data_IF_731292974960
#
_entry.id   IF_731292974960
#
_cell.length_a   1.000
_cell.length_b   1.000
_cell.length_c   1.000
_cell.angle_alpha   90.00
_cell.angle_beta   90.00
_cell.angle_gamma   90.00
#
_symmetry.space_group_name_H-M   'P 1'
#
loop_
_entity.id
_entity.type
_entity.pdbx_description
1 polymer ?
#
# COMPACT_ATOMS: atom_id res chain seq x y z
N UNK A 1 -8.48 -0.18 6.02
CA UNK A 1 -7.24 0.59 6.42
C UNK A 1 -5.97 0.41 5.49
N UNK A 2 -5.83 1.64 4.91
CA UNK A 2 -4.57 1.71 3.85
C UNK A 2 -3.88 1.97 4.75
N UNK A 3 -2.77 1.28 5.05
CA UNK A 3 -1.46 1.07 5.62
C UNK A 3 -0.66 2.10 4.80
N UNK A 4 -0.20 3.06 5.05
CA UNK A 4 1.18 3.55 3.99
C UNK A 4 2.19 3.09 4.37
N UNK A 5 2.42 1.60 3.31
CA UNK A 5 3.59 1.07 3.53
C UNK A 5 4.89 1.76 3.73
N UNK A 6 4.84 3.03 2.99
CA UNK A 6 6.59 4.15 2.62
C UNK A 6 6.89 4.20 4.11
N UNK A 7 6.47 4.46 5.25
CA UNK A 7 7.03 4.68 6.63
C UNK A 7 7.56 4.00 6.98
N UNK A 8 6.94 2.48 7.36
CA UNK A 8 7.84 1.65 7.96
C UNK A 8 8.57 0.94 7.26
N UNK A 9 9.20 0.64 6.20
CA UNK A 9 10.13 -0.08 5.55
C UNK A 9 11.76 0.37 6.04
N UNK A 10 11.72 1.76 6.46
CA UNK A 10 13.39 2.05 7.04
C UNK A 10 14.46 1.57 8.16
N UNK A 11 13.42 1.58 8.90
CA UNK A 11 14.09 1.15 10.27
C UNK A 11 13.32 0.18 11.35
N UNK A 12 13.96 -1.35 11.15
CA UNK A 12 13.49 -2.27 12.05
C UNK A 12 13.06 -3.66 11.56
N UNK A 13 13.55 -4.37 12.16
CA UNK A 13 13.31 -5.85 11.63
C UNK A 13 11.45 -5.99 12.82
N UNK A 14 10.92 -5.97 11.82
CA UNK A 14 9.16 -6.40 12.02
C UNK A 14 8.90 -7.75 11.79
N UNK A 15 8.96 -8.54 12.96
CA UNK A 15 8.71 -10.13 13.23
C UNK A 15 7.18 -10.45 12.35
N UNK A 16 6.91 -11.26 12.13
CA UNK A 16 5.96 -11.58 10.91
C UNK A 16 4.49 -11.64 12.18
N UNK A 17 3.01 -11.02 11.53
CA UNK A 17 2.18 -10.97 12.78
C UNK A 17 1.56 -11.57 13.06
N UNK A 18 0.79 -11.45 13.75
CA UNK A 18 -0.75 -12.29 14.62
C UNK A 18 -1.53 -12.40 13.47
N UNK A 19 -2.14 -13.55 12.99
CA UNK A 19 -3.04 -13.33 12.16
C UNK A 19 -4.54 -13.39 12.64
N UNK A 20 -5.27 -12.76 11.99
CA UNK A 20 -6.79 -12.61 12.78
C UNK A 20 -7.27 -14.35 12.33
N UNK A 21 -8.27 -14.68 13.86
CA UNK A 21 -8.84 -15.89 13.80
C UNK A 21 -10.01 -15.69 12.72
N UNK A 22 -10.25 -16.88 12.14
CA UNK A 22 -11.58 -17.39 11.43
C UNK A 22 -12.80 -17.43 11.97
N UNK A 23 -13.19 -15.81 12.50
CA UNK A 23 -14.66 -15.44 12.82
C UNK A 23 -14.75 -14.69 12.75
N UNK A 24 -15.95 -13.85 12.67
CA UNK A 24 -16.06 -12.19 12.47
C UNK A 24 -17.40 -11.95 13.80
N UNK A 25 -16.85 -12.75 14.74
CA UNK A 25 -17.23 -12.12 15.89
C UNK A 25 -16.63 -11.98 17.17
N UNK A 26 -16.05 -10.82 17.54
CA UNK A 26 -15.54 -10.36 18.44
C UNK A 26 -13.86 -10.82 18.56
N UNK A 27 -13.15 -10.00 18.03
CA UNK A 27 -11.70 -9.87 17.85
C UNK A 27 -11.74 -8.70 18.97
N UNK A 28 -11.54 -9.57 20.09
CA UNK A 28 -11.18 -8.70 21.39
C UNK A 28 -9.02 -8.32 20.94
N UNK A 29 -8.68 -7.38 20.49
CA UNK A 29 -7.50 -7.11 20.64
C UNK A 29 -6.55 -7.28 21.81
N UNK A 30 -5.71 -7.80 22.15
CA UNK A 30 -5.39 -7.79 23.53
C UNK A 30 -3.94 -7.17 23.38
N UNK A 31 -4.00 -5.30 23.17
CA UNK A 31 -2.79 -4.16 23.00
C UNK A 31 -1.73 -4.76 23.90
N UNK A 32 -1.97 -5.27 25.47
CA UNK A 32 -1.18 -5.40 26.38
C UNK A 32 0.37 -7.03 25.59
N UNK A 33 -0.80 -7.57 25.06
CA UNK A 33 0.10 -8.81 24.31
C UNK A 33 1.60 -8.16 23.04
N UNK A 34 1.19 -7.35 22.57
CA UNK A 34 1.71 -6.31 22.01
C UNK A 34 3.47 -6.17 22.07
N UNK A 35 3.63 -6.06 23.54
CA UNK A 35 4.28 -5.19 24.39
C UNK A 35 5.75 -5.92 24.32
N UNK A 36 5.72 -7.04 23.68
CA UNK A 36 6.72 -8.33 23.41
C UNK A 36 6.90 -8.52 22.09
N UNK A 37 6.38 -7.82 21.14
CA UNK A 37 7.13 -8.30 19.52
C UNK A 37 7.60 -7.11 18.72
N UNK A 38 7.98 -6.04 19.19
CA UNK A 38 8.70 -4.98 19.34
C UNK A 38 10.00 -5.27 19.39
N UNK A 39 11.17 -5.43 18.79
CA UNK A 39 12.38 -5.79 18.62
C UNK A 39 12.91 -4.71 19.64
N UNK A 40 13.97 -4.79 20.83
CA UNK A 40 14.66 -3.98 21.37
C UNK A 40 15.11 -3.17 20.59
N UNK A 41 15.01 -1.84 20.34
CA UNK A 41 16.48 -1.10 19.32
C UNK A 41 15.62 0.01 18.68
N UNK A 42 14.43 0.03 18.66
CA UNK A 42 13.98 1.05 18.40
C UNK A 42 12.15 1.27 19.44
N UNK A 43 12.45 1.73 20.47
CA UNK A 43 11.32 2.17 20.96
C UNK A 43 10.93 3.58 20.19
N UNK A 44 9.78 3.43 19.30
CA UNK A 44 9.10 4.71 19.47
C UNK A 44 8.48 5.04 20.31
N UNK A 45 9.71 5.58 21.05
CA UNK A 45 9.07 6.72 22.25
C UNK A 45 8.16 7.41 21.93
N UNK A 46 6.79 6.68 21.51
CA UNK A 46 5.15 7.84 21.54
C UNK A 46 5.41 8.16 23.07
N UNK A 47 5.83 9.19 23.82
CA UNK A 47 6.00 9.56 25.62
C UNK A 47 4.56 9.22 25.93
N UNK A 48 4.35 8.04 25.71
CA UNK A 48 3.17 7.78 26.33
C UNK A 48 3.53 8.14 28.10
N UNK A 49 2.90 9.31 28.22
CA UNK A 49 2.51 9.64 29.47
C UNK A 49 1.67 9.28 30.01
N UNK A 50 1.37 8.19 31.19
CA UNK A 50 0.55 7.99 31.62
C UNK A 50 -0.43 8.62 32.36
N UNK A 51 -0.54 9.92 32.48
CA UNK A 51 -0.65 11.17 33.29
C UNK A 51 -1.70 11.66 31.98
N UNK A 52 -1.69 11.80 30.80
CA UNK A 52 -3.04 11.92 30.46
C UNK A 52 -3.60 11.01 29.46
N UNK A 53 -3.63 9.74 30.04
CA UNK A 53 -4.75 8.54 29.34
C UNK A 53 -5.93 9.13 30.10
N UNK A 54 -6.56 9.42 29.28
CA UNK A 54 -8.41 10.02 30.03
C UNK A 54 -8.67 10.97 30.37
N UNK A 55 -8.05 12.38 29.60
CA UNK A 55 -8.48 13.47 29.42
C UNK A 55 -9.87 12.88 28.90
N UNK A 56 -10.73 14.10 29.28
CA UNK A 56 -12.31 14.11 28.97
C UNK A 56 -12.15 15.28 28.02
N UNK A 57 -12.49 14.82 26.59
CA UNK A 57 -12.68 15.76 25.38
C UNK A 57 -13.51 17.02 25.67
N UNK A 58 -13.65 18.21 25.48
CA UNK A 58 -14.79 18.88 25.23
C UNK A 58 -16.16 18.96 24.66
N UNK A 59 -16.02 17.73 23.51
CA UNK A 59 -17.35 17.05 22.64
C UNK A 59 -17.75 16.36 23.92
N UNK A 60 -17.37 15.84 24.72
CA UNK A 60 -17.73 14.27 25.24
C UNK A 60 -16.75 13.59 26.51
N UNK A 61 -18.23 13.48 27.10
CA UNK A 61 -17.68 13.00 29.05
C UNK A 61 -17.29 11.40 28.65
N UNK A 62 -17.26 11.01 27.43
CA UNK A 62 -17.53 9.55 27.45
C UNK A 62 -16.25 9.13 26.49
N UNK A 63 -15.75 10.15 25.81
CA UNK A 63 -14.31 10.14 24.59
C UNK A 63 -13.19 10.37 25.42
N UNK A 64 -12.02 9.49 24.89
CA UNK A 64 -11.28 8.93 25.51
C UNK A 64 -9.84 9.01 24.95
N UNK A 65 -8.92 9.91 24.42
CA UNK A 65 -7.98 9.76 24.22
C UNK A 65 -6.64 8.66 24.78
N UNK A 66 -6.25 7.67 23.61
CA UNK A 66 -6.12 6.41 23.51
C UNK A 66 -4.53 6.54 23.35
N UNK A 67 -4.52 7.62 22.06
CA UNK A 67 -2.98 7.35 21.65
C UNK A 67 -2.66 8.75 21.19
N UNK A 68 -1.08 9.21 21.39
CA UNK A 68 -0.74 10.63 20.89
C UNK A 68 0.41 10.19 19.43
N UNK A 69 0.24 11.05 18.45
CA UNK A 69 1.19 10.68 16.87
C UNK A 69 2.45 11.07 17.34
N UNK A 70 3.40 11.41 16.83
CA UNK A 70 4.50 11.74 17.10
C UNK A 70 4.72 13.62 16.76
N UNK A 71 3.54 13.57 16.18
CA UNK A 71 3.66 15.07 16.26
C UNK A 71 2.90 15.62 17.70
N UNK A 72 2.42 14.79 18.22
CA UNK A 72 2.19 15.17 20.20
C UNK A 72 0.67 15.87 19.75
N UNK A 73 -0.08 15.26 18.78
CA UNK A 73 -1.64 15.35 18.62
C UNK A 73 -2.40 14.07 19.34
N UNK A 74 -3.69 13.85 19.82
CA UNK A 74 -4.26 12.95 19.80
C UNK A 74 -4.22 12.45 18.10
N UNK A 75 -3.91 10.65 17.67
CA UNK A 75 -3.70 10.08 16.90
C UNK A 75 -5.00 8.94 16.88
N UNK A 76 -5.67 8.32 18.74
CA UNK A 76 -6.61 7.39 18.90
C UNK A 76 -7.31 7.98 19.39
N UNK A 77 -8.77 8.24 19.26
CA UNK A 77 -10.41 9.07 20.31
C UNK A 77 -11.06 7.82 20.45
N UNK A 78 -11.34 6.78 21.09
CA UNK A 78 -12.40 5.97 21.04
C UNK A 78 -13.54 6.38 22.23
N UNK A 79 -15.23 5.86 21.79
CA UNK A 79 -15.96 6.11 22.85
C UNK A 79 -17.45 7.25 22.17
N UNK A 80 -18.24 7.54 22.77
CA UNK A 80 -19.09 8.53 22.20
C UNK A 80 -18.45 9.65 22.19
N UNK A 81 -17.85 9.76 20.69
CA UNK A 81 -16.92 11.37 20.04
C UNK A 81 -17.56 12.81 20.58
N UNK A 82 -19.47 12.45 19.96
CA UNK A 82 -19.74 13.83 20.42
C UNK A 82 -21.56 13.15 20.99
N UNK A 83 -22.10 14.22 21.58
CA UNK A 83 -23.31 14.20 22.43
C UNK A 83 -24.61 13.75 21.28
N UNK A 84 -25.80 13.94 21.50
CA UNK A 84 -26.72 13.65 20.44
C UNK A 84 -26.57 15.39 19.46
N UNK A 85 -26.77 16.43 20.67
CA UNK A 85 -27.08 17.47 19.83
C UNK A 85 -25.58 17.70 18.58
N UNK A 86 -24.88 17.14 18.69
CA UNK A 86 -23.64 17.08 17.71
C UNK A 86 -23.63 16.38 16.61
N UNK A 87 -24.76 15.44 16.29
CA UNK A 87 -24.37 14.45 15.63
C UNK A 87 -25.77 14.89 14.39
N UNK A 88 -25.15 14.46 12.88
CA UNK A 88 -26.34 14.96 12.23
C UNK A 88 -26.20 13.60 11.60
N UNK A 89 -27.28 12.87 11.55
CA UNK A 89 -27.59 11.43 11.14
C UNK A 89 -27.72 11.46 9.82
N UNK A 90 -28.03 12.71 8.96
CA UNK A 90 -27.96 12.73 7.15
C UNK A 90 -26.64 13.40 7.11
N UNK A 91 -26.00 13.79 7.60
CA UNK A 91 -24.67 13.95 7.07
C UNK A 91 -23.12 13.81 7.81
N UNK A 92 -22.59 12.72 7.58
CA UNK A 92 -21.58 12.44 8.39
C UNK A 92 -20.65 13.07 8.22
N UNK A 93 -20.30 13.92 7.36
CA UNK A 93 -19.08 15.01 7.47
C UNK A 93 -19.26 16.14 8.24
N UNK A 94 -20.84 16.72 7.98
CA UNK A 94 -21.00 17.39 8.86
C UNK A 94 -20.91 17.43 10.52
N UNK A 95 -20.95 16.02 11.12
CA UNK A 95 -20.79 15.26 12.25
C UNK A 95 -19.50 15.08 12.31
N UNK A 96 -18.47 14.95 11.28
CA UNK A 96 -17.21 14.92 11.40
C UNK A 96 -17.02 16.37 12.06
N UNK A 97 -16.88 17.40 11.20
CA UNK A 97 -16.37 18.54 11.42
C UNK A 97 -16.84 19.11 12.70
N UNK A 98 -17.79 18.73 12.85
CA UNK A 98 -18.51 19.55 14.18
C UNK A 98 -17.51 19.01 15.33
N UNK A 99 -17.04 17.27 15.43
CA UNK A 99 -16.61 16.84 16.45
C UNK A 99 -15.33 17.60 16.15
N UNK A 100 -14.57 17.41 15.54
CA UNK A 100 -13.01 18.82 15.19
C UNK A 100 -13.54 20.17 15.87
N UNK A 101 -14.18 20.83 15.38
CA UNK A 101 -14.94 22.34 15.96
C UNK A 101 -14.95 21.94 17.44
N UNK A 102 -15.75 21.24 18.12
CA UNK A 102 -15.66 21.25 19.12
C UNK A 102 -14.23 21.13 20.20
N UNK A 103 -13.56 20.08 19.32
CA UNK A 103 -12.40 20.11 20.11
C UNK A 103 -10.95 20.65 19.11
N UNK A 104 -11.36 21.66 19.21
CA UNK A 104 -10.07 22.59 18.31
C UNK A 104 -8.64 23.00 19.01
N UNK A 105 -8.85 23.20 20.36
CA UNK A 105 -8.37 23.27 21.58
C UNK A 105 -7.14 22.17 21.78
N UNK A 106 -7.54 21.12 21.62
CA UNK A 106 -7.10 19.70 22.17
C UNK A 106 -6.51 18.98 20.24
N UNK A 107 -7.05 19.65 19.49
CA UNK A 107 -6.56 19.06 17.72
C UNK A 107 -6.17 19.65 17.08
N UNK A 108 -5.61 21.06 17.47
CA UNK A 108 -5.12 22.16 16.77
C UNK A 108 -4.87 22.44 15.77
N UNK A 109 -6.69 22.48 15.62
CA UNK A 109 -6.62 22.68 14.29
C UNK A 109 -7.93 23.94 13.75
N UNK A 110 -7.83 24.90 12.69
CA UNK A 110 -8.11 26.15 13.34
C UNK A 110 -9.97 26.10 11.86
N UNK A 111 -9.57 25.76 11.09
CA UNK A 111 -10.62 25.86 9.97
C UNK A 111 -10.62 24.22 9.37
N UNK A 112 -12.09 23.07 10.34
CA UNK A 112 -11.40 21.77 9.90
C UNK A 112 -12.03 21.51 7.92
N UNK A 113 -13.07 22.62 8.35
CA UNK A 113 -14.00 22.62 6.19
C UNK A 113 -12.79 22.74 5.03
N UNK A 114 -12.07 23.55 5.46
CA UNK A 114 -10.84 23.96 4.65
C UNK A 114 -9.77 23.28 4.47
N UNK A 115 -9.54 22.36 5.73
CA UNK A 115 -7.94 21.61 6.21
C UNK A 115 -8.20 20.65 5.54
N UNK A 116 -9.67 19.79 5.30
CA UNK A 116 -9.83 18.46 5.71
C UNK A 116 -10.82 18.16 4.14
N UNK A 117 -10.40 17.14 3.18
CA UNK A 117 -10.89 17.28 2.31
C UNK A 117 -11.39 15.51 2.38
N UNK A 118 -12.18 15.44 1.57
CA UNK A 118 -12.91 13.89 2.31
C UNK A 118 -11.82 12.96 0.54
N UNK A 119 -11.31 11.83 0.81
CA UNK A 119 -10.48 11.43 0.23
C UNK A 119 -11.13 9.97 -0.05
N UNK A 120 -12.07 9.53 0.76
CA UNK A 120 -12.54 7.91 0.96
C UNK A 120 -14.13 7.70 1.93
N UNK A 121 -15.10 7.30 1.45
CA UNK A 121 -15.63 6.84 2.09
C UNK A 121 -16.27 5.68 1.94
N UNK A 122 -16.20 4.38 2.87
CA UNK A 122 -16.40 3.03 2.65
C UNK A 122 -17.64 3.12 3.77
N UNK A 123 -19.02 2.40 3.33
CA UNK A 123 -19.95 1.97 4.27
C UNK A 123 -19.99 -0.05 4.13
N UNK A 124 -19.93 -0.16 5.20
CA UNK A 124 -20.16 -1.65 5.80
C UNK A 124 -21.52 -1.89 6.54
N UNK A 125 -22.95 -2.47 5.70
CA UNK A 125 -23.84 -2.47 6.73
C UNK A 125 -24.04 -0.87 7.67
N UNK A 126 -24.41 -1.15 8.95
CA UNK A 126 -24.18 0.56 9.46
C UNK A 126 -23.04 0.96 10.25
N UNK A 127 -21.74 0.44 9.59
CA UNK A 127 -20.68 1.37 9.65
C UNK A 127 -19.92 2.17 8.20
N UNK A 128 -19.78 3.14 8.92
CA UNK A 128 -19.05 4.09 7.98
C UNK A 128 -17.42 4.63 8.39
N UNK A 129 -16.73 4.71 7.55
CA UNK A 129 -15.50 4.81 7.34
C UNK A 129 -15.49 5.92 6.62
N UNK A 130 -15.20 7.42 6.87
CA UNK A 130 -14.56 8.15 6.69
C UNK A 130 -13.03 8.75 6.82
N UNK A 131 -12.68 9.06 5.55
CA UNK A 131 -10.85 9.18 5.32
C UNK A 131 -11.11 10.81 4.83
N UNK A 132 -9.87 11.70 5.44
CA UNK A 132 -9.76 12.58 5.02
C UNK A 132 -8.35 13.26 4.72
N UNK A 133 -7.91 13.49 3.64
CA UNK A 133 -6.58 14.46 3.79
C UNK A 133 -6.71 15.78 4.16
N UNK A 134 -5.49 16.11 5.14
CA UNK A 134 -5.40 17.55 5.64
C UNK A 134 -4.76 18.35 4.35
N UNK A 135 -5.26 19.34 3.85
CA UNK A 135 -4.49 20.61 3.57
C UNK A 135 -4.28 21.46 3.82
N UNK A 136 -3.30 22.95 3.67
CA UNK A 136 -2.86 23.98 4.03
C UNK A 136 -3.12 24.87 2.52
N UNK A 137 -4.36 25.70 2.99
CA UNK A 137 -4.52 26.95 2.04
C UNK A 137 -4.51 26.25 0.71
N UNK A 138 -4.73 25.04 0.49
CA UNK A 138 -4.85 24.52 -1.05
C UNK A 138 -3.70 23.13 -1.27
N UNK A 139 -3.11 23.43 -0.40
CA UNK A 139 -1.40 22.73 -0.16
C UNK A 139 -1.62 21.51 0.49
N UNK A 140 -1.60 20.09 0.11
CA UNK A 140 -1.53 18.64 0.49
C UNK A 140 -1.07 18.75 1.73
N UNK A 141 -1.21 18.78 2.78
CA UNK A 141 0.32 18.47 4.01
C UNK A 141 0.72 16.64 3.87
N UNK A 142 1.36 16.48 3.77
CA UNK A 142 2.30 15.50 3.14
C UNK A 142 1.63 14.32 4.65
N UNK A 143 1.43 12.94 4.40
CA UNK A 143 1.44 12.10 5.20
C UNK A 143 0.35 12.08 6.73
N UNK A 144 -0.46 13.01 6.16
CA UNK A 144 -1.57 14.06 7.09
C UNK A 144 -2.87 13.53 6.50
N UNK A 145 -3.60 12.61 7.46
CA UNK A 145 -4.68 11.59 7.00
C UNK A 145 -5.41 11.07 8.44
N UNK A 146 -6.87 11.72 8.65
CA UNK A 146 -7.79 11.39 9.69
C UNK A 146 -8.56 10.51 9.37
N UNK A 147 -9.15 9.80 9.79
CA UNK A 147 -10.33 9.04 9.73
C UNK A 147 -11.83 8.80 11.06
N UNK A 148 -12.67 8.56 10.49
CA UNK A 148 -13.72 8.54 11.65
C UNK A 148 -14.66 7.31 11.03
N UNK A 149 -14.86 6.30 11.96
CA UNK A 149 -15.74 5.32 11.72
C UNK A 149 -16.72 5.60 12.86
N UNK A 150 -18.06 5.62 12.23
CA UNK A 150 -19.35 5.80 12.72
C UNK A 150 -20.31 4.62 12.64
N UNK A 151 -20.92 4.02 13.58
CA UNK A 151 -22.38 3.06 13.62
C UNK A 151 -23.68 3.86 13.57
N UNK A 152 -24.28 3.80 12.47
CA UNK A 152 -25.79 4.44 12.20
C UNK A 152 -25.78 5.56 12.71
N UNK A 153 -24.50 6.50 11.88
CA UNK A 153 -24.02 8.03 11.79
C UNK A 153 -23.75 8.52 13.36
N UNK A 154 -22.90 7.35 14.06
CA UNK A 154 -22.73 7.90 15.21
C UNK A 154 -21.64 7.84 15.45
N UNK A 155 -20.13 8.89 15.31
CA UNK A 155 -18.98 8.06 15.29
C UNK A 155 -18.60 8.11 16.63
N UNK A 156 -17.99 6.67 16.84
CA UNK A 156 -17.20 6.46 18.04
C UNK A 156 -16.16 6.19 18.24
N UNK A 157 -15.10 6.38 17.00
CA UNK A 157 -13.77 6.36 16.75
C UNK A 157 -13.06 7.13 15.79
N UNK A 158 -12.04 8.08 16.32
CA UNK A 158 -11.35 8.80 15.23
C UNK A 158 -9.74 8.14 15.43
N UNK A 159 -9.13 8.36 14.56
CA UNK A 159 -7.72 8.00 13.99
C UNK A 159 -7.19 8.72 13.22
N UNK A 160 -6.22 8.86 13.15
CA UNK A 160 -4.97 9.46 12.14
C UNK A 160 -3.90 9.98 12.61
N UNK A 161 -3.10 10.52 11.94
CA UNK A 161 -1.81 10.89 11.63
C UNK A 161 -1.77 13.00 11.13
N UNK A 162 -1.70 14.00 11.55
CA UNK A 162 -1.95 14.90 11.23
C UNK A 162 -1.07 16.09 11.82
N UNK A 163 -0.84 17.15 11.57
CA UNK A 163 -0.08 18.43 11.90
C UNK A 163 -0.97 19.48 12.98
N UNK A 164 -0.70 20.48 13.85
CA UNK A 164 -1.70 21.83 13.86
C UNK A 164 -1.55 22.26 12.84
N UNK A 165 -2.45 23.11 12.79
CA UNK A 165 -2.59 24.49 11.73
C UNK A 165 -1.65 24.83 11.34
N UNK A 166 -0.69 24.83 10.01
CA UNK A 166 0.06 25.39 10.02
C UNK A 166 0.15 26.76 10.04
N UNK A 167 0.92 27.38 10.79
CA UNK A 167 1.41 28.95 10.75
C UNK A 167 2.37 29.72 10.19
N UNK A 168 1.98 30.68 9.45
CA UNK A 168 3.25 31.46 8.64
C UNK A 168 3.57 31.01 7.81
N UNK A 169 3.05 29.47 7.21
CA UNK A 169 3.69 28.96 5.79
C UNK A 169 3.54 30.24 4.63
N UNK A 170 4.50 30.42 4.30
CA UNK A 170 4.76 30.85 2.49
C UNK A 170 4.53 29.77 1.60
N UNK A 171 3.11 30.00 1.11
CA UNK A 171 3.05 28.74 0.35
C UNK A 171 3.68 29.34 -1.51
N UNK A 172 4.09 30.43 -1.73
CA UNK A 172 4.15 30.85 -2.80
C UNK A 172 6.17 30.27 -3.29
N UNK A 173 5.71 28.96 -3.74
CA UNK A 173 7.38 28.68 -4.17
C UNK A 173 8.44 30.11 -4.92
N UNK A 174 9.74 29.87 -4.51
CA UNK A 174 10.71 30.71 -5.71
C UNK A 174 11.73 29.85 -6.33
N UNK A 175 11.26 28.53 -6.28
CA UNK A 175 12.07 27.81 -7.20
C UNK A 175 10.95 26.54 -8.27
N UNK A 176 10.76 26.44 -9.38
CA UNK A 176 9.97 25.62 -10.11
C UNK A 176 10.24 24.20 -9.77
N UNK A 177 9.25 23.76 -10.22
CA UNK A 177 9.26 22.10 -9.92
C UNK A 177 10.30 21.43 -11.22
N UNK A 178 10.58 22.08 -12.20
CA UNK A 178 11.77 21.50 -12.95
C UNK A 178 12.86 21.87 -12.28
N UNK A 179 13.40 22.71 -11.52
CA UNK A 179 14.62 22.71 -10.73
C UNK A 179 14.63 21.69 -9.74
N UNK A 180 13.43 21.64 -9.04
CA UNK A 180 13.21 20.24 -7.84
C UNK A 180 13.76 19.23 -8.38
N UNK A 181 13.18 18.80 -9.51
CA UNK A 181 13.08 17.64 -10.64
C UNK A 181 14.59 17.34 -10.77
N UNK A 182 15.43 18.49 -11.92
CA UNK A 182 16.51 18.63 -12.01
C UNK A 182 17.70 18.44 -10.63
N UNK A 183 16.98 18.67 -9.59
CA UNK A 183 17.83 18.74 -8.56
C UNK A 183 18.33 17.13 -7.95
N UNK A 184 16.68 16.48 -7.83
CA UNK A 184 16.44 15.26 -7.50
C UNK A 184 17.29 14.04 -8.40
N UNK A 185 17.51 14.28 -9.50
CA UNK A 185 18.16 13.87 -10.79
C UNK A 185 19.33 13.81 -10.48
N UNK A 186 20.01 15.21 -10.02
CA UNK A 186 21.43 15.28 -9.57
C UNK A 186 21.92 14.52 -8.36
N UNK A 187 20.67 14.32 -7.55
CA UNK A 187 21.77 13.07 -6.34
C UNK A 187 21.37 11.97 -6.46
N UNK A 188 20.22 11.34 -7.97
CA UNK A 188 20.39 9.93 -8.01
C UNK A 188 19.67 10.26 -10.10
N UNK A 189 20.96 9.85 -10.76
CA UNK A 189 20.51 9.56 -12.13
C UNK A 189 19.06 8.61 -12.16
N UNK A 190 18.72 9.40 -13.73
CA UNK A 190 17.75 8.16 -13.68
C UNK A 190 18.25 7.68 -14.93
N UNK A 191 18.19 6.49 -14.90
CA UNK A 191 18.11 5.13 -16.44
C UNK A 191 17.40 5.60 -17.35
N UNK A 192 17.35 5.36 -18.55
CA UNK A 192 17.02 5.63 -20.02
C UNK A 192 16.04 4.11 -19.66
N UNK A 193 14.82 4.01 -19.49
CA UNK A 193 14.24 2.59 -19.76
C UNK A 193 13.20 3.12 -21.22
N UNK A 194 12.94 1.41 -21.03
CA UNK A 194 12.47 0.79 -22.46
C UNK A 194 10.80 1.34 -22.26
N UNK A 195 10.09 1.56 -23.40
CA UNK A 195 8.59 1.26 -23.09
C UNK A 195 8.10 0.15 -22.27
N UNK A 196 9.05 -1.08 -23.20
CA UNK A 196 8.72 -2.34 -22.15
C UNK A 196 8.74 -2.09 -20.17
N UNK A 197 10.27 -1.56 -20.02
CA UNK A 197 10.05 -1.32 -18.57
C UNK A 197 9.22 -0.10 -17.96
N UNK A 198 8.93 0.29 -18.57
CA UNK A 198 8.17 1.67 -18.29
C UNK A 198 6.68 1.15 -17.84
N UNK A 199 6.47 -0.25 -18.02
CA UNK A 199 5.15 -0.90 -18.20
C UNK A 199 5.41 -1.45 -16.09
N UNK A 200 6.91 -2.02 -15.95
CA UNK A 200 6.88 -2.30 -14.59
C UNK A 200 7.26 -1.31 -13.48
N UNK A 201 7.24 0.22 -13.68
CA UNK A 201 6.91 1.04 -13.15
C UNK A 201 5.63 1.34 -12.96
N UNK A 202 4.50 1.45 -13.77
CA UNK A 202 3.21 1.99 -13.62
C UNK A 202 3.19 3.07 -13.54
N UNK A 203 4.18 3.90 -14.08
CA UNK A 203 4.09 5.50 -13.73
C UNK A 203 4.92 5.83 -14.38
N UNK A 204 5.60 7.25 -14.38
CA UNK A 204 6.53 8.18 -14.93
C UNK A 204 7.83 7.78 -13.75
N UNK A 205 8.89 7.58 -14.24
CA UNK A 205 9.91 7.69 -13.86
C UNK A 205 10.52 8.89 -12.58
N UNK A 206 9.87 9.74 -13.13
CA UNK A 206 10.04 10.78 -11.54
C UNK A 206 8.96 12.03 -12.13
N UNK A 207 8.38 12.49 -11.28
CA UNK A 207 7.24 13.51 -11.29
C UNK A 207 7.19 14.15 -9.48
N UNK A 208 6.46 14.89 -9.35
CA UNK A 208 6.05 15.71 -8.26
C UNK A 208 5.37 17.36 -8.24
N UNK A 209 5.06 17.07 -6.52
CA UNK A 209 4.18 18.15 -6.53
C UNK A 209 4.47 19.35 -5.26
N UNK A 210 3.83 20.29 -5.20
CA UNK A 210 3.55 21.02 -3.84
C UNK A 210 3.31 20.39 -2.98
N UNK A 211 3.48 20.28 -1.87
CA UNK A 211 3.41 19.73 -0.19
C UNK A 211 3.99 20.34 1.01
N UNK A 212 2.95 20.61 1.99
CA UNK A 212 3.84 20.88 3.18
C UNK A 212 4.31 19.86 4.52
N UNK A 213 5.43 20.03 4.28
CA UNK A 213 6.02 18.98 4.71
C UNK A 213 6.56 19.24 6.27
N UNK A 214 6.45 18.18 7.10
CA UNK A 214 7.25 18.54 8.27
C UNK A 214 8.23 17.30 8.75
N UNK A 215 9.62 17.67 9.72
CA UNK A 215 10.46 17.01 9.81
C UNK A 215 10.34 17.12 11.17
N UNK A 216 9.07 15.89 12.17
CA UNK A 216 9.11 16.01 13.72
C UNK A 216 10.33 15.98 14.30
N UNK A 217 11.36 15.11 13.54
CA UNK A 217 12.46 15.27 14.64
C UNK A 217 13.28 16.31 15.13
N UNK A 218 12.59 17.42 14.28
CA UNK A 218 13.51 18.74 14.29
C UNK A 218 12.09 19.95 14.54
N UNK A 219 11.48 19.79 13.97
CA UNK A 219 10.00 20.79 13.75
C UNK A 219 9.04 20.29 13.65
N UNK A 220 7.85 20.50 14.46
CA UNK A 220 6.17 20.15 14.05
C UNK A 220 5.86 21.39 12.52
N UNK A 221 6.67 22.02 12.57
CA UNK A 221 6.33 23.40 11.80
C UNK A 221 6.09 23.51 10.24
N UNK A 222 5.67 23.14 9.54
CA UNK A 222 5.50 23.08 8.07
C UNK A 222 5.95 23.58 7.77
N UNK A 223 6.60 22.97 6.56
CA UNK A 223 7.79 24.39 5.31
C UNK A 223 6.73 23.85 4.07
N UNK A 224 7.35 24.45 2.95
CA UNK A 224 6.90 23.94 1.68
C UNK A 224 7.53 23.76 1.09
N UNK A 225 7.46 22.29 -0.08
CA UNK A 225 8.35 21.26 -0.05
C UNK A 225 7.93 21.21 -1.63
N UNK A 226 9.05 20.55 -2.56
CA UNK A 226 8.37 19.83 -3.28
C UNK A 226 8.69 18.41 -2.85
N UNK A 227 7.64 17.30 -3.32
CA UNK A 227 7.96 15.99 -3.00
C UNK A 227 8.17 15.65 -4.37
N UNK A 228 9.66 14.79 -4.95
CA UNK A 228 9.73 14.23 -5.94
C UNK A 228 9.65 12.79 -5.68
N UNK A 229 8.77 12.03 -6.33
CA UNK A 229 9.15 10.49 -6.68
C UNK A 229 9.70 10.39 -8.20
N UNK A 230 10.93 9.70 -7.13
CA UNK A 230 11.63 9.32 -8.50
C UNK A 230 12.00 7.55 -8.48
N UNK A 231 12.08 6.73 -9.82
CA UNK A 231 12.83 5.69 -10.25
C UNK A 231 14.25 5.51 -10.95
N UNK A 232 14.69 5.82 -9.61
CA UNK A 232 16.82 5.82 -10.63
C UNK A 232 16.64 4.54 -11.59
N UNK A 233 16.13 3.06 -11.41
CA UNK A 233 15.96 2.19 -11.95
C UNK A 233 15.15 0.84 -11.46
N UNK A 234 14.19 0.33 -12.21
CA UNK A 234 13.49 -0.64 -11.60
C UNK A 234 13.09 -1.06 -10.21
N UNK A 235 13.89 -1.03 -9.55
CA UNK A 235 13.99 -1.77 -8.12
C UNK A 235 13.95 -0.72 -7.23
N UNK A 236 14.40 0.18 -7.54
CA UNK A 236 14.85 1.72 -6.29
C UNK A 236 13.36 2.44 -6.40
N UNK A 237 12.55 3.01 -5.60
CA UNK A 237 12.04 3.98 -5.51
C UNK A 237 12.42 5.13 -4.48
N UNK A 238 12.32 6.03 -4.74
CA UNK A 238 12.80 7.59 -3.21
C UNK A 238 11.79 8.33 -3.46
N UNK A 239 11.80 9.21 -2.08
CA UNK A 239 10.96 9.91 -2.42
C UNK A 239 11.76 10.99 -1.93
N UNK A 240 12.14 12.13 -2.71
CA UNK A 240 12.84 13.79 -2.18
C UNK A 240 11.80 14.71 -1.95
N UNK A 241 12.35 15.40 -0.47
CA UNK A 241 11.26 16.39 0.06
C UNK A 241 12.62 17.57 -0.05
N UNK A 242 11.93 18.67 -0.99
CA UNK A 242 12.95 19.70 -1.49
C UNK A 242 12.45 21.55 -1.59
N UNK A 243 13.01 21.77 -0.43
CA UNK A 243 12.48 22.98 -0.18
C UNK A 243 12.77 23.97 -1.21
N UNK A 244 10.83 24.20 -0.98
CA UNK A 244 10.47 25.25 -2.30
C UNK A 244 11.07 27.14 -2.39
N UNK A 245 12.02 27.27 -1.36
CA UNK A 245 12.18 28.51 -1.39
C UNK A 245 13.83 28.16 -1.95
N UNK A 246 14.98 27.33 -0.95
CA UNK A 246 16.19 27.72 -1.21
C UNK A 246 16.35 26.25 -2.27
N UNK A 247 15.71 25.77 -2.38
CA UNK A 247 16.33 24.32 -3.52
C UNK A 247 17.14 23.37 -2.84
N UNK A 248 17.14 23.50 -1.30
CA UNK A 248 17.86 22.35 -0.42
C UNK A 248 17.04 21.12 -0.38
N UNK A 249 17.89 20.30 -0.44
CA UNK A 249 17.09 18.44 -0.22
C UNK A 249 17.01 19.05 1.26
N UNK A 250 15.75 18.46 2.25
CA UNK A 250 15.25 18.52 3.16
C UNK A 250 15.32 16.99 3.60
N UNK A 251 14.54 15.98 3.13
CA UNK A 251 14.82 14.82 3.37
C UNK A 251 14.57 13.60 1.84
N UNK A 252 15.28 12.94 2.27
CA UNK A 252 15.42 11.32 1.50
C UNK A 252 15.03 10.13 1.93
N UNK A 253 13.66 9.97 1.47
CA UNK A 253 13.13 8.25 2.27
C UNK A 253 13.01 7.13 0.33
N UNK A 254 14.09 6.05 0.78
CA UNK A 254 14.02 4.69 0.08
C UNK A 254 12.59 4.31 -0.02
N UNK A 255 11.70 4.49 -0.88
CA UNK A 255 10.38 3.63 -1.08
C UNK A 255 9.89 2.39 -1.41
N UNK A 256 10.77 2.01 -2.07
CA UNK A 256 10.73 0.67 -2.30
C UNK A 256 11.45 -0.23 -1.18
N UNK A 257 10.14 -1.67 -0.77
CA UNK A 257 9.98 -2.64 -0.17
C UNK A 257 11.10 -3.78 -0.42
N UNK A 258 11.84 -3.70 0.35
CA UNK A 258 13.47 -4.88 0.26
C UNK A 258 13.03 -5.50 1.44
N UNK A 259 12.67 -6.74 1.60
CA UNK A 259 12.09 -7.66 2.55
C UNK A 259 14.04 -8.44 2.74
N UNK A 260 14.82 -7.77 3.86
CA UNK A 260 16.53 -8.38 4.10
C UNK A 260 15.57 -9.14 5.00
N UNK A 261 15.78 -10.92 5.13
CA UNK A 261 15.92 -11.65 5.45
C UNK A 261 17.09 -11.84 6.25
N UNK A 262 17.02 -11.58 7.67
CA UNK A 262 18.12 -11.98 8.72
C UNK A 262 17.89 -13.62 9.53
N UNK A 263 18.49 -14.26 8.42
CA UNK A 263 18.09 -16.04 8.78
C UNK A 263 18.37 -16.29 10.36
N UNK A 264 17.33 -16.49 10.65
CA UNK A 264 17.20 -17.76 12.12
C UNK A 264 15.85 -18.28 11.39
N UNK A 265 16.15 -19.76 11.48
CA UNK A 265 15.40 -21.03 11.10
C UNK A 265 13.80 -20.88 12.21
N UNK A 266 12.93 -20.18 12.05
CA UNK A 266 11.55 -21.07 12.64
C UNK A 266 10.82 -21.83 11.39
N UNK A 267 10.76 -23.12 11.46
CA UNK A 267 10.25 -23.56 10.77
C UNK A 267 8.46 -23.44 11.11
N UNK A 268 7.55 -22.98 10.42
CA UNK A 268 6.47 -22.62 10.98
C UNK A 268 5.54 -23.19 9.28
N UNK A 269 5.38 -24.61 8.88
CA UNK A 269 4.78 -25.08 8.25
C UNK A 269 2.90 -24.74 8.67
N UNK A 270 2.11 -24.47 7.35
CA UNK A 270 0.88 -23.60 8.04
C UNK A 270 0.08 -24.75 6.51
N UNK A 271 -0.69 -25.17 6.98
CA UNK A 271 -1.54 -25.87 6.22
C UNK A 271 -3.41 -24.96 6.33
N UNK A 272 -3.16 -24.93 4.96
CA UNK A 272 -4.71 -24.09 4.80
C UNK A 272 -5.77 -25.26 4.28
N UNK A 273 -6.51 -25.05 4.61
CA UNK A 273 -7.96 -25.99 4.48
C UNK A 273 -8.59 -25.07 2.77
N UNK A 274 -8.49 -25.51 2.12
CA UNK A 274 -9.11 -24.99 0.79
C UNK A 274 -10.46 -25.72 0.41
N UNK A 275 -11.42 -25.32 0.77
CA UNK A 275 -12.72 -26.48 0.26
C UNK A 275 -13.07 -25.40 -0.03
N UNK A 276 -13.34 -24.76 -1.36
CA UNK A 276 -14.10 -24.29 -2.22
C UNK A 276 -14.45 -24.80 -3.76
N UNK A 277 -15.39 -25.58 -4.03
CA UNK A 277 -16.14 -26.35 -5.21
C UNK A 277 -15.64 -24.96 -6.29
N UNK A 278 -14.93 -25.22 -7.69
CA UNK A 278 -15.26 -24.90 -8.82
C UNK A 278 -15.55 -25.78 -9.58
N UNK A 279 -16.81 -25.32 -9.81
CA UNK A 279 -17.22 -26.12 -11.33
C UNK A 279 -16.83 -25.98 -13.14
N UNK A 280 -16.58 -27.24 -13.03
CA UNK A 280 -15.37 -27.41 -14.15
C UNK A 280 -16.78 -27.26 -15.71
N UNK A 281 -16.66 -26.46 -16.39
CA UNK A 281 -17.42 -27.31 -17.56
C UNK A 281 -16.53 -27.62 -18.44
N UNK A 282 -17.03 -28.88 -19.17
CA UNK A 282 -16.22 -29.25 -20.34
C UNK A 282 -16.70 -28.30 -21.54
N UNK A 283 -15.88 -28.64 -22.54
CA UNK A 283 -15.43 -28.12 -23.48
C UNK A 283 -15.29 -28.64 -24.40
N UNK A 284 -16.46 -28.20 -25.67
CA UNK A 284 -16.39 -28.70 -27.26
C UNK A 284 -15.26 -28.48 -27.80
N UNK A 285 -15.02 -29.58 -28.64
CA UNK A 285 -13.98 -29.83 -29.83
C UNK A 285 -14.06 -28.80 -30.63
N UNK A 286 -14.18 -27.38 -31.04
CA UNK A 286 -13.49 -26.14 -32.04
C UNK A 286 -12.40 -26.16 -31.42
N UNK A 287 -11.15 -25.29 -32.41
CA UNK A 287 -10.16 -24.76 -32.07
C UNK A 287 -11.02 -23.59 -31.12
N UNK A 288 -9.90 -23.64 -29.98
CA UNK A 288 -10.46 -22.85 -28.64
C UNK A 288 -10.21 -21.47 -29.03
N UNK A 289 -11.04 -20.76 -29.20
CA UNK A 289 -11.80 -19.39 -29.56
C UNK A 289 -10.28 -18.51 -28.27
N UNK A 290 -9.98 -17.40 -28.31
CA UNK A 290 -9.30 -16.72 -27.78
C UNK A 290 -10.15 -15.94 -26.57
N UNK A 291 -9.25 -15.86 -25.59
CA UNK A 291 -10.21 -16.11 -23.94
C UNK A 291 -9.61 -16.83 -22.74
N UNK A 292 -10.27 -16.41 -21.59
CA UNK A 292 -10.27 -16.94 -20.45
C UNK A 292 -10.35 -18.52 -20.36
N UNK A 293 -9.30 -19.31 -19.35
CA UNK A 293 -9.32 -20.79 -19.73
C UNK A 293 -8.72 -21.02 -18.27
N UNK A 294 -8.75 -22.14 -17.71
CA UNK A 294 -8.12 -22.64 -16.46
C UNK A 294 -7.13 -23.73 -16.67
N UNK A 295 -6.17 -24.31 -15.90
CA UNK A 295 -5.37 -25.19 -15.67
C UNK A 295 -4.91 -25.88 -14.50
N UNK A 296 -4.63 -27.01 -14.05
CA UNK A 296 -4.30 -27.71 -13.41
C UNK A 296 -2.77 -27.76 -13.22
N UNK A 297 -2.04 -27.34 -11.94
CA UNK A 297 -0.56 -26.74 -12.32
C UNK A 297 0.06 -27.22 -10.53
N UNK A 298 1.31 -27.73 -10.66
CA UNK A 298 1.83 -27.99 -9.01
C UNK A 298 2.54 -26.78 -9.18
N UNK A 299 2.19 -26.73 -7.54
CA UNK A 299 3.21 -25.54 -6.86
C UNK A 299 4.41 -25.57 -6.51
N UNK A 300 5.63 -24.56 -5.73
CA UNK A 300 6.83 -25.18 -5.03
C UNK A 300 6.40 -26.09 -4.06
N UNK A 301 4.75 -26.05 -3.76
CA UNK A 301 4.83 -27.22 -1.86
C UNK A 301 4.56 -28.51 -2.96
N UNK A 302 4.49 -28.60 -3.88
CA UNK A 302 4.18 -29.84 -4.68
C UNK A 302 2.64 -30.30 -4.56
N UNK A 303 1.23 -29.28 -4.51
CA UNK A 303 -0.16 -28.86 -4.15
C UNK A 303 -0.21 -28.15 -5.36
N UNK A 304 -1.34 -29.56 -6.57
CA UNK A 304 -2.22 -29.01 -7.34
C UNK A 304 -2.44 -27.97 -7.12
N UNK A 305 -2.98 -26.83 -8.05
CA UNK A 305 -3.36 -25.51 -7.64
C UNK A 305 -4.13 -25.53 -9.44
N UNK A 306 -5.49 -24.81 -9.62
CA UNK A 306 -6.23 -24.85 -10.53
C UNK A 306 -5.96 -23.53 -10.22
N UNK A 307 -5.46 -22.85 -11.76
CA UNK A 307 -4.94 -21.79 -12.17
C UNK A 307 -6.05 -21.08 -13.13
N UNK A 308 -5.99 -19.71 -13.30
CA UNK A 308 -7.22 -19.25 -14.75
C UNK A 308 -5.88 -18.67 -15.17
N UNK A 309 -6.09 -18.89 -16.10
CA UNK A 309 -4.97 -18.88 -17.38
C UNK A 309 -5.50 -18.01 -18.48
N UNK A 310 -5.43 -17.56 -20.02
CA UNK A 310 -5.85 -17.11 -21.11
C UNK A 310 -5.16 -17.38 -22.46
N UNK A 311 -5.85 -17.90 -23.53
CA UNK A 311 -5.89 -18.20 -24.77
C UNK A 311 -5.60 -17.06 -25.35
N UNK A 312 -4.60 -17.31 -26.03
CA UNK A 312 -4.58 -15.82 -27.39
C UNK A 312 -3.56 -16.55 -28.47
N UNK A 313 -4.55 -16.52 -29.26
CA UNK A 313 -3.55 -16.89 -30.86
C UNK A 313 -2.98 -18.14 -30.59
N UNK A 314 -3.33 -18.71 -29.82
CA UNK A 314 -2.78 -20.46 -30.40
C UNK A 314 -2.00 -20.92 -28.63
N UNK A 315 -1.61 -19.58 -27.95
CA UNK A 315 -0.87 -19.89 -26.78
C UNK A 315 -1.54 -19.47 -25.67
N UNK A 316 -1.02 -20.35 -24.17
CA UNK A 316 -1.73 -19.80 -23.33
C UNK A 316 -0.73 -19.40 -22.59
N UNK A 317 -1.22 -18.58 -21.65
CA UNK A 317 -0.62 -17.07 -20.88
C UNK A 317 -0.98 -17.52 -19.45
N UNK A 318 -0.30 -17.30 -18.52
CA UNK A 318 -0.28 -16.67 -16.92
C UNK A 318 -0.52 -15.57 -16.71
N UNK A 319 -2.41 -15.47 -17.19
CA UNK A 319 -2.90 -14.14 -16.86
C UNK A 319 -4.20 -14.28 -16.76
N UNK A 320 -4.48 -13.94 -15.40
CA UNK A 320 -6.08 -14.24 -15.09
C UNK A 320 -6.85 -13.05 -15.12
N UNK A 321 -7.13 -13.36 -16.39
CA UNK A 321 -8.46 -11.93 -16.81
C UNK A 321 -10.04 -12.16 -16.31
N UNK A 322 -10.12 -13.62 -15.20
CA UNK A 322 -11.46 -13.80 -14.64
C UNK A 322 -12.34 -13.34 -13.33
N UNK A 323 -11.32 -11.80 -13.03
CA UNK A 323 -11.70 -11.17 -11.97
C UNK A 323 -12.52 -10.07 -12.51
N UNK A 324 -13.06 -9.60 -11.23
CA UNK A 324 -14.36 -8.14 -11.87
C UNK A 324 -13.26 -7.19 -12.60
N UNK A 325 -11.78 -6.78 -11.98
CA UNK A 325 -11.51 -5.77 -12.40
C UNK A 325 -10.78 -5.86 -13.81
N UNK A 326 -10.79 -6.93 -14.56
CA UNK A 326 -10.36 -6.55 -16.03
C UNK A 326 -11.62 -6.51 -16.87
N UNK A 327 -10.75 -5.39 -17.54
CA UNK A 327 -11.37 -4.61 -18.56
C UNK A 327 -11.29 -4.43 -19.68
N UNK A 328 -10.38 -5.03 -20.49
CA UNK A 328 -10.02 -5.09 -21.60
C UNK A 328 -9.13 -6.22 -22.01
N UNK A 329 -10.10 -7.14 -22.90
CA UNK A 329 -9.30 -7.95 -23.88
C UNK A 329 -8.20 -7.94 -24.80
N UNK A 330 -8.05 -6.81 -25.35
CA UNK A 330 -7.18 -6.72 -26.72
C UNK A 330 -6.19 -5.69 -26.11
N UNK A 331 -5.42 -6.15 -24.85
CA UNK A 331 -4.40 -5.49 -24.74
C UNK A 331 -3.64 -6.79 -24.01
N UNK A 332 -4.26 -7.75 -24.04
CA UNK A 332 -3.51 -9.24 -23.74
C UNK A 332 -2.90 -9.50 -24.78
N UNK A 333 -1.44 -9.82 -25.01
CA UNK A 333 -0.60 -9.89 -23.80
C UNK A 333 -0.08 -8.93 -23.04
N UNK A 334 0.60 -7.87 -23.84
CA UNK A 334 1.25 -7.54 -23.71
C UNK A 334 1.09 -6.29 -22.64
N UNK A 335 -0.51 -5.81 -22.55
CA UNK A 335 -0.71 -5.06 -21.48
C UNK A 335 -2.37 -4.95 -20.80
N UNK A 336 -2.13 -6.14 -20.30
CA UNK A 336 -3.68 -6.54 -20.15
C UNK A 336 -4.23 -5.40 -18.75
N UNK A 337 -5.28 -4.88 -18.88
CA UNK A 337 -5.29 -3.87 -17.97
C UNK A 337 -6.69 -4.95 -17.13
N UNK A 338 -6.25 -4.61 -15.67
CA UNK A 338 -7.41 -5.28 -14.61
C UNK A 338 -7.53 -6.92 -14.77
N UNK A 339 -5.45 -7.32 -15.01
CA UNK A 339 -5.24 -8.25 -14.38
C UNK A 339 -4.12 -9.19 -13.75
N UNK A 340 -4.15 -10.32 -13.21
CA UNK A 340 -3.14 -10.88 -12.87
C UNK A 340 -2.48 -11.55 -13.77
N UNK A 341 -0.96 -10.95 -13.55
CA UNK A 341 -0.32 -11.23 -15.01
C UNK A 341 1.08 -11.92 -13.81
N UNK A 342 1.58 -13.05 -14.55
CA UNK A 342 2.98 -13.80 -14.02
C UNK A 342 3.76 -13.63 -15.38
N UNK A 343 5.18 -13.35 -15.24
CA UNK A 343 6.23 -13.15 -16.37
C UNK A 343 7.36 -13.66 -15.85
N UNK A 344 8.63 -14.09 -16.32
CA UNK A 344 9.38 -14.37 -15.86
C UNK A 344 10.94 -13.44 -16.14
N UNK A 345 11.71 -13.62 -15.21
CA UNK A 345 13.26 -12.54 -15.67
C UNK A 345 14.08 -13.40 -16.51
N UNK A 346 13.51 -14.63 -16.25
CA UNK A 346 14.33 -15.65 -17.43
C UNK A 346 16.59 -15.47 -16.27
N UNK A 347 16.37 -15.39 -14.81
CA UNK A 347 17.69 -14.85 -14.30
C UNK A 347 18.44 -13.30 -14.18
N UNK A 348 17.83 -12.67 -15.09
CA UNK A 348 18.36 -11.37 -15.15
C UNK A 348 17.70 -10.54 -13.89
N UNK A 349 18.52 -9.61 -13.55
CA UNK A 349 18.71 -8.76 -12.41
C UNK A 349 17.77 -7.46 -12.85
N UNK A 350 17.27 -6.94 -12.57
CA UNK A 350 16.33 -6.06 -12.77
C UNK A 350 16.54 -4.43 -12.22
N UNK A 351 18.07 -4.64 -11.87
CA UNK A 351 19.02 -3.42 -11.40
C UNK A 351 19.42 -3.04 -12.80
N UNK A 352 19.87 -4.18 -13.76
CA UNK A 352 20.31 -4.04 -14.90
C UNK A 352 19.41 -3.43 -16.15
N UNK A 353 20.40 -2.76 -17.00
CA UNK A 353 20.03 -1.47 -18.06
C UNK A 353 19.06 -2.66 -19.15
N UNK A 354 19.49 -3.89 -19.38
CA UNK A 354 18.99 -4.58 -20.76
C UNK A 354 18.49 -6.07 -19.80
N UNK A 355 17.66 -5.60 -18.59
CA UNK A 355 16.55 -6.27 -18.12
C UNK A 355 14.97 -6.29 -18.93
N UNK A 356 14.79 -7.48 -19.38
CA UNK A 356 13.27 -7.66 -19.96
C UNK A 356 13.23 -9.16 -19.07
N UNK A 357 11.58 -9.30 -18.65
CA UNK A 357 10.47 -10.37 -18.35
C UNK A 357 10.10 -10.80 -20.19
N UNK A 358 9.81 -12.09 -19.84
CA UNK A 358 8.60 -12.97 -21.03
C UNK A 358 7.48 -13.43 -20.56
N UNK A 359 6.58 -13.10 -21.35
CA UNK A 359 5.58 -13.87 -20.51
C UNK A 359 6.17 -15.42 -20.26
N UNK A 360 5.07 -16.33 -19.28
CA UNK A 360 4.94 -17.59 -19.05
C UNK A 360 4.27 -17.98 -20.23
N UNK A 361 4.61 -18.87 -21.17
CA UNK A 361 3.35 -19.52 -22.16
C UNK A 361 3.56 -21.00 -22.04
N UNK A 362 2.54 -21.52 -22.70
CA UNK A 362 2.08 -23.24 -22.80
C UNK A 362 1.44 -23.11 -23.93
N UNK A 363 1.92 -24.25 -25.20
CA UNK A 363 1.19 -24.43 -26.87
C UNK A 363 -0.12 -25.11 -26.13
N UNK A 364 -0.48 -25.89 -24.20
CA UNK A 364 -0.86 -27.34 -24.42
C UNK A 364 -1.76 -26.69 -23.02
N UNK A 365 -1.73 -25.15 -22.53
CA UNK A 365 -2.36 -25.39 -20.97
C UNK A 365 -1.63 -25.82 -19.84
N UNK A 366 -0.11 -26.95 -20.25
CA UNK A 366 0.68 -27.00 -18.74
C UNK A 366 1.63 -26.56 -18.61
N UNK A 367 1.92 -26.45 -17.31
CA UNK A 367 2.99 -25.60 -16.56
C UNK A 367 3.73 -26.12 -16.11
N UNK A 368 4.98 -26.04 -16.37
CA UNK A 368 6.03 -26.98 -15.69
C UNK A 368 7.07 -26.13 -14.67
N UNK A 369 6.97 -24.62 -14.53
CA UNK A 369 7.55 -23.59 -13.81
C UNK A 369 6.76 -23.44 -12.41
N UNK A 370 7.09 -24.40 -11.58
CA UNK A 370 6.37 -24.40 -10.15
C UNK A 370 6.31 -22.86 -9.55
N UNK A 371 7.64 -22.20 -9.95
CA UNK A 371 7.58 -21.00 -9.06
C UNK A 371 6.42 -20.21 -9.79
N UNK A 372 6.42 -19.79 -10.81
CA UNK A 372 5.24 -19.16 -11.50
C UNK A 372 4.13 -19.39 -11.38
N UNK A 373 3.74 -20.81 -11.09
CA UNK A 373 2.50 -21.30 -10.43
C UNK A 373 1.95 -21.02 -9.05
N UNK A 374 3.16 -21.13 -8.36
CA UNK A 374 2.87 -20.02 -6.87
C UNK A 374 2.46 -18.98 -6.70
N UNK A 375 3.75 -17.99 -7.91
CA UNK A 375 3.71 -16.71 -8.23
C UNK A 375 1.87 -16.17 -8.53
N UNK A 376 1.65 -16.93 -9.78
CA UNK A 376 0.16 -16.74 -10.12
C UNK A 376 -0.67 -17.12 -9.47
N UNK A 377 -0.96 -18.11 -9.09
CA UNK A 377 -2.13 -18.89 -8.04
C UNK A 377 -2.34 -17.78 -6.78
N UNK A 378 -0.91 -17.29 -6.03
CA UNK A 378 -1.00 -16.89 -4.93
C UNK A 378 -1.48 -15.20 -4.87
N UNK A 379 -1.00 -14.31 -6.32
CA UNK A 379 -1.75 -13.36 -6.63
C UNK A 379 -2.99 -13.51 -6.75
N UNK A 380 -3.64 -14.42 -7.48
CA UNK A 380 -5.02 -14.84 -7.15
C UNK A 380 -5.89 -14.65 -5.99
N UNK A 381 -5.09 -15.34 -4.88
CA UNK A 381 -5.26 -15.85 -3.80
C UNK A 381 -5.78 -14.64 -2.70
N UNK A 382 -4.34 -13.63 -3.42
CA UNK A 382 -4.41 -12.08 -2.35
C UNK A 382 -5.09 -11.09 -2.91
N UNK A 383 -5.16 -11.07 -4.31
CA UNK A 383 -6.67 -10.15 -4.69
C UNK A 383 -8.48 -10.81 -3.79
N UNK A 384 -8.61 -11.99 -3.94
CA UNK A 384 -9.60 -12.26 -3.89
C UNK A 384 -10.10 -11.85 -2.21
N UNK A 385 -8.89 -12.43 -1.65
CA UNK A 385 -8.96 -11.71 -0.03
C UNK A 385 -9.33 -10.24 0.15
N UNK A 386 -8.19 -9.36 -1.01
CA UNK A 386 -8.63 -7.87 -0.21
C UNK A 386 -10.19 -7.95 -1.00
N UNK A 387 -10.53 -8.21 -1.99
CA UNK A 387 -11.67 -8.08 -2.42
C UNK A 387 -12.46 -8.41 -1.28
N UNK A 388 -12.85 -9.21 -1.25
CA UNK A 388 -13.71 -10.22 -0.27
C UNK A 388 -13.82 -9.39 1.14
N UNK A 389 -12.23 -9.41 1.57
CA UNK A 389 -12.70 -8.64 3.43
C UNK A 389 -12.53 -7.36 3.59
N UNK A 390 -12.19 -6.34 2.35
CA UNK A 390 -11.83 -4.98 1.97
C UNK A 390 -12.77 -4.39 1.45
N UNK A 391 -13.37 -5.24 0.07
CA UNK A 391 -14.32 -4.80 -0.38
C UNK A 391 -13.25 -3.23 -1.64
N UNK A 392 -12.03 -4.10 -1.86
CA UNK A 392 -10.30 -3.43 -2.07
C UNK A 392 -10.76 -3.78 -3.68
N UNK A 393 -10.76 -2.92 -4.71
CA UNK A 393 -10.58 -3.55 -6.07
C UNK A 393 -8.81 -3.65 -6.63
N UNK A 394 -8.73 -4.48 -6.53
CA UNK A 394 -7.36 -4.81 -6.62
C UNK A 394 -6.02 -3.91 -5.76
N UNK A 395 -4.77 -4.15 -6.36
CA UNK A 395 -3.80 -3.64 -5.69
C UNK A 395 -3.72 -2.23 -5.74
N UNK A 396 -4.23 -1.40 -6.46
CA UNK A 396 -4.74 0.08 -6.39
C UNK A 396 -6.23 0.71 -5.68
N UNK A 397 -6.58 -0.31 -5.28
CA UNK A 397 -7.96 0.24 -5.13
C UNK A 397 -9.01 0.04 -6.28
N UNK A 398 -8.43 0.50 -7.38
CA UNK A 398 -9.08 0.93 -8.47
C UNK A 398 -9.02 -0.19 -9.96
N UNK A 399 -8.55 -1.40 -9.75
CA UNK A 399 -8.68 -2.64 -10.37
C UNK A 399 -7.23 -2.36 -11.27
N UNK A 400 -6.08 -1.85 -10.82
CA UNK A 400 -4.97 -2.22 -11.00
C UNK A 400 -4.43 -3.44 -11.53
N UNK A 401 -3.90 -3.56 -12.68
CA UNK A 401 -3.15 -5.09 -13.05
C UNK A 401 -2.14 -5.29 -11.94
N UNK A 402 -2.11 -6.45 -11.54
CA UNK A 402 -1.15 -7.53 -10.54
C UNK A 402 -0.04 -8.30 -11.69
N UNK A 403 0.85 -7.33 -11.28
CA UNK A 403 2.36 -7.96 -11.70
C UNK A 403 3.14 -8.65 -10.82
N UNK A 404 3.71 -10.06 -11.53
CA UNK A 404 4.51 -10.57 -10.48
C UNK A 404 5.56 -11.41 -11.47
N UNK A 405 6.81 -10.82 -11.38
CA UNK A 405 7.89 -11.22 -12.23
C UNK A 405 8.66 -11.76 -11.66
N UNK A 406 8.98 -12.96 -11.46
CA UNK A 406 9.62 -14.40 -10.97
C UNK A 406 11.29 -14.36 -11.62
N UNK A 407 11.58 -15.16 -11.23
CA UNK A 407 13.28 -15.70 -11.41
C UNK A 407 14.11 -14.36 -11.67
N UNK A 408 13.95 -13.46 -10.65
CA UNK A 408 15.36 -12.38 -10.75
C UNK A 408 16.21 -12.70 -10.08
N UNK A 409 17.35 -12.18 -10.22
CA UNK A 409 18.83 -12.00 -9.77
C UNK A 409 19.36 -10.89 -9.25
N UNK A 410 20.64 -11.02 -8.66
CA UNK A 410 21.33 -10.03 -8.04
C UNK A 410 22.06 -9.41 -9.54
N UNK A 411 22.46 -8.02 -9.43
CA UNK A 411 23.10 -7.48 -10.41
C UNK A 411 24.36 -8.28 -10.97
N UNK A 412 24.82 -9.41 -10.45
CA UNK A 412 26.08 -9.94 -10.40
C UNK A 412 25.69 -11.55 -10.83
N UNK A 413 24.65 -11.35 -11.45
CA UNK A 413 23.59 -12.71 -11.53
C UNK A 413 23.65 -14.17 -10.60
N UNK A 414 24.30 -13.75 -9.42
CA UNK A 414 23.84 -14.57 -8.27
C UNK A 414 22.32 -14.61 -7.88
N UNK A 415 22.10 -15.69 -7.37
CA UNK A 415 20.25 -15.94 -6.73
C UNK A 415 20.66 -14.73 -5.67
N UNK A 416 19.14 -14.57 -5.92
CA UNK A 416 18.15 -13.51 -5.13
C UNK A 416 17.61 -14.09 -3.74
N UNK A 417 17.88 -13.88 -2.65
CA UNK A 417 17.27 -14.27 -1.53
C UNK A 417 16.31 -12.99 -1.09
N UNK A 418 15.80 -12.33 -1.90
CA UNK A 418 14.32 -11.45 -1.66
C UNK A 418 13.41 -11.59 -2.40
N UNK A 419 12.43 -10.83 -1.81
CA UNK A 419 11.40 -10.80 -2.53
C UNK A 419 10.77 -9.16 -2.32
N UNK A 420 10.67 -8.49 -3.57
CA UNK A 420 10.53 -6.77 -3.13
C UNK A 420 9.44 -5.90 -4.11
N UNK A 421 8.66 -5.36 -3.49
CA UNK A 421 7.69 -4.63 -4.45
C UNK A 421 8.34 -2.97 -4.99
N UNK A 422 8.28 -2.59 -5.80
CA UNK A 422 8.77 -1.68 -6.52
C UNK A 422 7.73 -0.01 -6.49
N UNK A 423 6.49 -0.59 -6.27
CA UNK A 423 5.35 0.81 -6.40
C UNK A 423 4.62 -0.04 -7.18
N UNK A 424 4.56 -0.59 -8.33
CA UNK A 424 3.99 -1.61 -9.68
C UNK A 424 3.90 -2.69 -9.66
N UNK A 425 5.03 -3.60 -9.67
CA UNK A 425 5.09 -5.10 -9.69
C UNK A 425 5.75 -5.46 -8.66
N UNK A 426 5.44 -6.55 -8.15
CA UNK A 426 6.41 -7.41 -7.66
C UNK A 426 7.32 -8.38 -7.83
N UNK A 427 8.63 -8.67 -7.47
CA UNK A 427 9.91 -9.03 -8.16
C UNK A 427 9.89 -10.19 -7.16
N UNK A 428 10.16 -11.80 -7.68
CA UNK A 428 10.66 -12.83 -6.67
C UNK A 428 11.93 -13.49 -7.45
N UNK A 429 12.89 -13.46 -6.35
CA UNK A 429 14.13 -13.96 -6.82
C UNK A 429 14.29 -15.30 -6.97
N UNK A 430 15.37 -15.99 -7.46
CA UNK A 430 15.03 -17.59 -7.96
C UNK A 430 16.32 -17.84 -6.75
N UNK A 431 16.30 -17.45 -5.42
CA UNK A 431 17.24 -17.82 -4.53
C UNK A 431 18.79 -18.25 -4.63
N UNK A 432 18.98 -17.90 -3.66
CA UNK A 432 20.74 -18.91 -3.17
C UNK A 432 20.24 -19.30 -2.36
N UNK A 433 20.40 -19.36 -1.25
CA UNK A 433 20.47 -19.94 -0.22
C UNK A 433 19.13 -20.30 0.83
N UNK A 434 18.43 -18.98 0.69
CA UNK A 434 17.40 -19.03 1.93
C UNK A 434 15.88 -19.01 1.38
N UNK A 435 15.71 -18.80 -0.15
CA UNK A 435 14.28 -18.72 -1.34
C UNK A 435 14.74 -19.88 -2.15
N UNK A 436 14.72 -20.89 -1.90
CA UNK A 436 14.85 -22.07 -2.75
C UNK A 436 13.51 -22.83 -2.91
#
# INVERSE_FOLDING_TARGET
ITFNMGVFAQKGKVKPGIRPASSPANVHIDYSKLKGSLTPGRTFDIPFSPKNLGSVLPSSKMAFIKAYSDTGLPCWIEGVLLSESGINRQDNNATAFNFIKLNQSVLKIENPQEEFVQISKLQDGALNHIKYQQYYKGIQVWNSEISFHLKDGVPYLFNGRFIPTPADVNILPSITLDVATNIAKSIRPIQQFTEEQLKYIGEVPIFGSLVIYTQIEKSIKGQLAYHITAHPNLVSRYEYFIDAHTGKLIDEIKSSCALVHDHKEDNISYKFNSNELHVAREFSMNPPLDGAATANAIDLNGTSRLLNTYLKSGNYYLIDASRPMFNSPNSIPNDPKGAIMTIDAGNKSPENNNFSANHVTSANNTWSSKVAVSAHYNGGIAYDYFRTRFNRNSINGSGGTIISIVNVTESNGSGMDNAFWNGSAMYYGNGNTGFK
#
